data_IF_395497699477
#
_entry.id   IF_395497699477
#
_cell.length_a   1.000
_cell.length_b   1.000
_cell.length_c   1.000
_cell.angle_alpha   90.00
_cell.angle_beta   90.00
_cell.angle_gamma   90.00
#
_symmetry.space_group_name_H-M   'P 1'
#
loop_
_entity.id
_entity.type
_entity.pdbx_description
1 polymer ?
#
# COMPACT_ATOMS: atom_id res chain seq x y z
N UNK A 1 30.65 -4.67 51.20
CA UNK A 1 29.50 -3.71 49.30
C UNK A 1 28.53 -5.06 49.92
N UNK A 2 27.29 -4.19 50.42
CA UNK A 2 26.16 -4.52 50.42
C UNK A 2 25.28 -4.30 49.33
N UNK A 3 25.38 -5.29 48.39
CA UNK A 3 24.60 -4.90 46.64
C UNK A 3 23.22 -4.39 47.26
N UNK A 4 22.60 -3.83 46.68
CA UNK A 4 21.20 -3.44 46.83
C UNK A 4 20.00 -4.67 46.09
N UNK A 5 19.86 -5.22 46.79
CA UNK A 5 18.51 -6.63 46.49
C UNK A 5 17.63 -5.88 46.10
N UNK A 6 16.97 -4.68 46.41
CA UNK A 6 16.51 -3.80 46.08
C UNK A 6 15.79 -3.86 44.89
N UNK A 7 17.10 -3.39 44.20
CA UNK A 7 16.69 -2.95 42.72
C UNK A 7 16.75 -4.26 41.61
N UNK A 8 16.83 -5.90 42.21
CA UNK A 8 16.54 -6.65 41.03
C UNK A 8 14.84 -6.96 41.73
N UNK A 9 13.99 -6.89 42.86
CA UNK A 9 12.90 -6.67 43.07
C UNK A 9 12.22 -5.90 42.52
N UNK A 10 12.47 -4.55 42.46
CA UNK A 10 11.96 -3.70 41.25
C UNK A 10 11.57 -3.78 40.10
N UNK A 11 12.59 -4.80 39.14
CA UNK A 11 12.92 -5.46 38.00
C UNK A 11 11.91 -6.22 37.63
N UNK A 12 11.57 -7.09 38.61
CA UNK A 12 10.93 -8.39 38.58
C UNK A 12 9.15 -8.07 38.35
N UNK A 13 8.62 -6.63 39.10
CA UNK A 13 7.30 -6.12 39.43
C UNK A 13 7.20 -5.52 38.14
N UNK A 14 7.95 -4.76 37.54
CA UNK A 14 7.44 -3.90 36.76
C UNK A 14 6.89 -4.79 35.12
N UNK A 15 7.26 -5.52 35.13
CA UNK A 15 7.24 -6.80 33.85
C UNK A 15 5.64 -7.42 34.42
N UNK A 16 5.45 -7.07 35.56
CA UNK A 16 3.87 -7.85 36.06
C UNK A 16 2.89 -7.42 36.25
N UNK A 17 3.11 -5.52 35.62
CA UNK A 17 2.32 -4.93 35.68
C UNK A 17 1.56 -3.94 34.34
N UNK A 18 2.54 -4.92 33.12
CA UNK A 18 2.72 -4.36 32.07
C UNK A 18 0.99 -4.38 31.10
N UNK A 19 0.46 -3.52 31.25
CA UNK A 19 -0.86 -3.24 30.63
C UNK A 19 -0.65 -3.16 28.70
N UNK A 20 -1.14 -3.94 28.20
CA UNK A 20 -0.93 -3.84 26.79
C UNK A 20 -2.26 -2.95 26.25
N UNK A 21 -1.93 -1.78 25.97
CA UNK A 21 -3.04 -0.67 25.19
C UNK A 21 -4.70 -1.38 24.04
N UNK A 22 -4.07 -2.59 23.56
CA UNK A 22 -5.08 -3.10 22.88
C UNK A 22 -5.84 -4.08 23.84
N UNK A 23 -5.12 -4.40 24.36
CA UNK A 23 -5.97 -5.71 25.55
C UNK A 23 -6.58 -4.87 27.12
N UNK A 24 -6.11 -3.57 26.89
CA UNK A 24 -6.74 -2.58 27.68
C UNK A 24 -5.97 -3.10 29.61
N UNK A 25 -7.01 -3.44 30.50
CA UNK A 25 -6.63 -3.54 31.86
C UNK A 25 -6.28 -5.23 31.89
N UNK A 26 -6.21 -5.82 30.81
CA UNK A 26 -5.50 -7.52 30.89
C UNK A 26 -4.35 -7.76 31.24
N UNK A 27 -3.87 -8.11 32.13
CA UNK A 27 -2.22 -8.41 32.28
C UNK A 27 -1.64 -9.13 30.90
N UNK A 28 -0.39 -9.08 30.69
CA UNK A 28 -0.07 -9.86 29.49
C UNK A 28 0.02 -11.70 29.62
N UNK A 29 0.36 -11.70 31.09
CA UNK A 29 1.02 -12.98 31.84
C UNK A 29 -0.43 -14.01 31.35
N UNK A 30 -1.86 -13.43 31.70
CA UNK A 30 -2.92 -14.09 31.54
C UNK A 30 -3.16 -13.92 30.19
N UNK A 31 -2.60 -13.28 29.35
CA UNK A 31 -3.03 -13.20 27.81
C UNK A 31 -2.26 -14.63 27.54
N UNK A 32 -0.75 -14.54 27.76
CA UNK A 32 0.03 -15.74 27.41
C UNK A 32 -0.84 -17.02 27.87
N UNK A 33 -1.61 -17.22 29.05
CA UNK A 33 -2.06 -18.46 29.70
C UNK A 33 -2.79 -18.78 28.86
N UNK A 34 -3.94 -17.99 28.49
CA UNK A 34 -5.42 -18.08 27.65
C UNK A 34 -5.33 -18.08 26.33
N UNK A 35 -3.99 -17.91 25.51
CA UNK A 35 -3.15 -18.04 24.15
C UNK A 35 -2.55 -19.48 24.30
N UNK A 36 -1.81 -19.97 25.46
CA UNK A 36 -0.84 -20.99 25.38
C UNK A 36 -1.12 -22.15 24.68
N UNK A 37 -2.58 -22.73 24.82
CA UNK A 37 -3.66 -23.80 23.66
C UNK A 37 -4.45 -23.56 22.71
N UNK A 38 -4.63 -21.97 22.29
CA UNK A 38 -5.60 -21.35 22.04
C UNK A 38 -5.13 -20.41 20.74
N UNK A 39 -5.58 -20.68 19.33
CA UNK A 39 -4.92 -19.72 18.66
C UNK A 39 -5.93 -18.85 18.31
N UNK A 40 -5.86 -17.88 18.59
CA UNK A 40 -7.00 -16.57 18.39
C UNK A 40 -7.46 -16.70 16.91
N UNK A 41 -8.77 -16.17 16.78
CA UNK A 41 -9.55 -15.59 15.55
C UNK A 41 -9.42 -13.73 15.60
N UNK A 42 -8.11 -13.69 14.78
CA UNK A 42 -7.96 -12.10 14.12
C UNK A 42 -9.20 -11.90 12.96
N UNK A 43 -9.96 -10.77 12.98
CA UNK A 43 -10.60 -10.21 12.50
C UNK A 43 -10.20 -8.64 11.79
N UNK A 44 -9.57 -8.59 11.13
CA UNK A 44 -9.53 -7.19 10.68
C UNK A 44 -11.32 -6.59 9.75
N UNK A 45 -12.04 -5.55 10.37
CA UNK A 45 -13.00 -4.83 10.18
C UNK A 45 -12.32 -3.56 8.71
N UNK A 46 -12.82 -3.87 7.79
CA UNK A 46 -12.67 -2.49 6.75
C UNK A 46 -13.84 -2.26 6.17
N UNK A 47 -14.02 -0.95 5.52
CA UNK A 47 -15.05 -0.45 4.80
C UNK A 47 -14.93 -1.43 3.51
N UNK A 48 -16.11 -1.78 2.83
CA UNK A 48 -16.53 -2.38 1.81
C UNK A 48 -15.68 -1.60 0.57
N UNK A 49 -15.32 -0.05 1.01
CA UNK A 49 -14.29 0.38 -0.06
C UNK A 49 -12.85 0.01 0.24
N UNK A 50 -12.80 -0.17 1.20
CA UNK A 50 -11.28 -0.22 1.70
C UNK A 50 -11.20 -1.58 1.31
N UNK A 51 -11.68 -2.25 2.06
CA UNK A 51 -11.46 -3.94 1.68
C UNK A 51 -11.43 -3.74 -0.19
N UNK A 52 -12.25 -3.17 -1.03
CA UNK A 52 -11.90 -2.85 -2.43
C UNK A 52 -10.38 -2.55 -2.57
N UNK A 53 -10.15 -1.86 -2.49
CA UNK A 53 -8.70 -0.74 -2.52
C UNK A 53 -7.59 -1.51 -1.79
N UNK A 54 -8.28 -2.32 -0.76
CA UNK A 54 -6.92 -3.25 -0.30
C UNK A 54 -6.59 -4.37 -1.60
N UNK A 55 -7.53 -5.17 -2.06
CA UNK A 55 -7.49 -6.25 -3.12
C UNK A 55 -6.94 -5.11 -4.08
N UNK A 56 -7.20 -4.38 -5.04
CA UNK A 56 -7.26 -3.90 -5.77
C UNK A 56 -5.59 -3.39 -5.81
N UNK A 57 -5.17 -3.12 -4.72
CA UNK A 57 -3.45 -2.84 -4.72
C UNK A 57 -2.60 -3.72 -4.71
N UNK A 58 -2.89 -4.83 -4.16
CA UNK A 58 -2.32 -6.32 -4.31
C UNK A 58 -2.05 -6.88 -5.59
N UNK A 59 -3.78 -6.61 -6.15
CA UNK A 59 -3.73 -7.12 -7.47
C UNK A 59 -2.54 -6.08 -8.80
N UNK A 60 -2.39 -4.89 -8.46
CA UNK A 60 -1.60 -4.17 -9.11
C UNK A 60 -0.17 -3.94 -8.89
N UNK A 61 -0.09 -4.39 -7.44
CA UNK A 61 1.76 -4.42 -6.99
C UNK A 61 2.15 -5.62 -8.15
N UNK A 62 1.09 -6.93 -8.36
CA UNK A 62 1.07 -8.23 -9.16
C UNK A 62 1.58 -7.73 -10.45
N UNK A 63 0.47 -7.24 -11.15
CA UNK A 63 -0.17 -7.33 -12.65
C UNK A 63 1.15 -6.02 -12.77
N UNK A 64 1.09 -4.96 -12.68
CA UNK A 64 2.19 -4.39 -12.92
C UNK A 64 4.15 -4.44 -12.79
N UNK A 65 4.15 -5.44 -12.14
CA UNK A 65 5.67 -5.98 -11.61
C UNK A 65 6.01 -6.17 -13.11
N UNK A 66 7.39 -5.85 -13.08
CA UNK A 66 8.26 -5.91 -14.52
C UNK A 66 8.02 -7.22 -15.19
N UNK A 67 8.02 -8.15 -13.74
CA UNK A 67 7.90 -9.52 -13.97
C UNK A 67 6.71 -10.24 -14.77
N UNK A 68 5.49 -9.70 -15.12
CA UNK A 68 4.28 -10.38 -15.35
C UNK A 68 3.72 -8.87 -16.60
N UNK A 69 4.08 -7.71 -16.31
CA UNK A 69 3.59 -6.93 -17.35
C UNK A 69 1.93 -6.97 -17.35
N UNK A 70 1.12 -7.29 -17.04
CA UNK A 70 -0.06 -8.10 -17.28
C UNK A 70 -0.92 -6.93 -17.24
N UNK A 71 -1.72 -6.36 -18.72
CA UNK A 71 -2.09 -5.42 -19.12
C UNK A 71 -3.43 -5.76 -17.65
N UNK A 72 -3.82 -4.30 -17.21
CA UNK A 72 -5.11 -4.58 -16.17
C UNK A 72 -5.65 -2.94 -16.20
N UNK A 73 -6.55 -2.65 -16.24
CA UNK A 73 -7.58 -1.37 -16.59
C UNK A 73 -7.60 -0.83 -15.34
N UNK A 74 -8.11 -1.64 -14.88
CA UNK A 74 -8.40 -1.18 -13.40
C UNK A 74 -7.28 -0.83 -12.11
N UNK A 75 -6.23 -1.09 -12.61
CA UNK A 75 -5.12 -0.73 -11.95
C UNK A 75 -4.45 0.74 -12.81
N UNK A 76 -5.05 0.65 -14.15
CA UNK A 76 -4.37 2.31 -14.58
C UNK A 76 -5.53 2.88 -14.07
N UNK A 77 -6.52 2.75 -14.06
CA UNK A 77 -7.80 3.91 -12.96
C UNK A 77 -7.90 3.94 -11.70
N UNK A 78 -7.22 3.09 -11.26
CA UNK A 78 -7.09 3.29 -9.93
C UNK A 78 -7.15 4.68 -8.93
N UNK A 79 -7.85 4.90 -7.96
CA UNK A 79 -7.90 5.93 -7.36
C UNK A 79 -6.56 7.16 -7.05
N UNK A 80 -5.58 6.33 -7.52
CA UNK A 80 -4.07 6.56 -6.84
C UNK A 80 -3.38 6.95 -8.32
N UNK A 81 -4.19 6.34 -9.36
CA UNK A 81 -3.31 6.87 -10.88
C UNK A 81 -3.82 8.36 -10.71
N UNK A 82 -2.58 9.02 -11.33
CA UNK A 82 -2.45 9.80 -12.09
C UNK A 82 -1.76 10.43 -13.45
N UNK A 83 -2.60 10.32 -13.99
CA UNK A 83 -2.08 10.26 -16.24
C UNK A 83 -1.29 11.28 -16.12
N UNK A 84 -2.03 12.27 -15.89
CA UNK A 84 -1.48 14.26 -15.66
C UNK A 84 0.58 13.73 -15.10
N UNK A 85 -0.10 13.71 -14.16
CA UNK A 85 1.60 12.94 -13.10
C UNK A 85 2.64 12.43 -13.59
N UNK A 86 1.74 11.08 -14.40
CA UNK A 86 2.87 10.15 -15.07
C UNK A 86 3.10 10.18 -16.49
N UNK A 87 2.35 11.22 -17.33
CA UNK A 87 3.16 11.74 -18.78
C UNK A 87 4.13 13.12 -18.32
N UNK A 88 3.70 13.87 -17.38
CA UNK A 88 5.05 15.09 -17.07
C UNK A 88 6.13 14.18 -16.47
N UNK A 89 6.44 13.30 -15.81
CA UNK A 89 6.85 11.81 -15.46
C UNK A 89 7.65 11.49 -16.98
N UNK A 90 7.61 11.48 -17.72
CA UNK A 90 7.52 10.66 -19.16
C UNK A 90 8.81 11.63 -19.58
N UNK A 91 8.49 12.52 -19.86
CA UNK A 91 9.50 13.59 -19.96
C UNK A 91 10.60 13.82 -19.50
N UNK A 92 10.31 14.51 -17.94
CA UNK A 92 11.15 14.42 -16.87
C UNK A 92 12.12 13.60 -16.69
N UNK A 93 11.93 12.47 -17.01
CA UNK A 93 12.08 10.95 -16.71
C UNK A 93 13.75 10.86 -18.64
N UNK A 94 13.00 11.39 -19.53
CA UNK A 94 13.73 11.41 -20.84
C UNK A 94 13.28 10.27 -21.23
N UNK A 95 12.62 9.08 -21.15
CA UNK A 95 11.91 8.09 -21.44
C UNK A 95 11.33 8.43 -23.09
N UNK A 96 10.70 9.56 -23.04
CA UNK A 96 10.29 10.38 -24.48
C UNK A 96 11.52 11.60 -25.01
N UNK A 97 12.04 12.36 -25.37
CA UNK A 97 12.48 13.19 -25.89
C UNK A 97 11.10 13.90 -26.78
N UNK A 98 10.63 15.08 -25.65
CA UNK A 98 9.64 15.88 -25.74
C UNK A 98 9.88 16.81 -27.31
N UNK A 99 11.26 16.87 -27.79
CA UNK A 99 11.35 17.86 -28.99
C UNK A 99 11.16 16.99 -30.06
N UNK A 100 11.17 15.83 -30.26
CA UNK A 100 10.05 14.69 -31.21
C UNK A 100 9.06 14.97 -31.38
N UNK A 101 7.98 15.36 -30.83
CA UNK A 101 6.84 15.61 -30.70
C UNK A 101 6.39 16.69 -31.48
N UNK A 102 6.66 16.79 -32.93
CA UNK A 102 6.27 17.36 -33.86
C UNK A 102 4.58 17.47 -34.48
N UNK A 103 3.98 17.17 -34.05
CA UNK A 103 2.39 16.55 -34.30
C UNK A 103 1.43 17.56 -33.59
N UNK A 104 0.81 18.35 -34.30
CA UNK A 104 0.08 19.42 -33.64
C UNK A 104 -1.25 18.69 -32.78
N UNK A 105 -1.47 17.37 -32.99
CA UNK A 105 -2.67 16.62 -32.18
C UNK A 105 -2.20 16.49 -31.24
N UNK A 106 -0.63 15.28 -31.30
CA UNK A 106 -0.07 15.15 -29.73
C UNK A 106 0.52 16.47 -29.41
N UNK A 107 0.72 17.27 -29.61
CA UNK A 107 0.86 18.73 -28.66
C UNK A 107 -0.24 18.90 -28.07
N UNK A 108 -1.11 18.43 -28.42
CA UNK A 108 -2.14 18.92 -27.50
C UNK A 108 -2.48 17.92 -26.57
N UNK A 109 -2.43 17.15 -27.13
CA UNK A 109 -2.72 15.51 -25.99
C UNK A 109 -1.49 16.21 -24.71
N UNK A 110 -0.26 16.63 -24.98
CA UNK A 110 0.59 16.50 -23.65
C UNK A 110 0.87 17.97 -23.32
N UNK A 111 -0.35 18.72 -23.53
CA UNK A 111 -0.17 20.39 -22.90
C UNK A 111 -1.98 20.65 -22.53
N UNK A 112 -2.67 19.26 -22.26
CA UNK A 112 -3.87 19.79 -21.97
C UNK A 112 -4.07 18.26 -20.31
N UNK A 113 -4.72 19.59 -19.52
CA UNK A 113 -5.13 18.35 -18.20
C UNK A 113 -6.10 17.20 -18.60
N UNK A 114 -6.58 16.23 -17.64
CA UNK A 114 -7.05 15.19 -17.96
C UNK A 114 -6.48 14.49 -18.78
N UNK A 115 -5.57 13.87 -19.05
CA UNK A 115 -5.49 12.70 -20.08
C UNK A 115 -6.03 11.55 -19.83
N UNK A 116 -6.37 10.93 -20.93
CA UNK A 116 -6.87 9.74 -20.97
C UNK A 116 -6.12 8.61 -20.81
N UNK A 117 -6.19 7.36 -20.55
CA UNK A 117 -5.08 6.39 -20.71
C UNK A 117 -4.77 5.99 -22.18
N UNK A 118 -5.76 5.96 -23.15
CA UNK A 118 -5.84 6.00 -24.40
C UNK A 118 -4.97 7.25 -24.99
N UNK A 119 -4.98 8.01 -24.76
CA UNK A 119 -4.01 8.99 -25.06
C UNK A 119 -2.22 8.98 -24.39
N UNK A 120 -2.01 8.46 -22.95
CA UNK A 120 -1.29 8.01 -22.97
C UNK A 120 -0.62 6.93 -23.44
N UNK A 121 -1.29 6.54 -23.88
CA UNK A 121 -0.71 4.93 -24.78
C UNK A 121 -0.46 5.21 -26.45
N UNK A 122 -1.32 6.55 -26.72
CA UNK A 122 -0.94 6.51 -27.77
C UNK A 122 0.49 7.22 -28.10
N UNK A 123 0.83 8.52 -27.23
CA UNK A 123 1.95 9.01 -27.18
C UNK A 123 2.99 7.98 -26.69
N UNK A 124 3.06 6.93 -26.17
CA UNK A 124 4.19 6.12 -25.62
C UNK A 124 4.14 5.35 -26.77
N UNK A 125 3.11 4.28 -27.11
CA UNK A 125 3.27 3.86 -28.79
C UNK A 125 4.38 4.45 -29.89
N UNK A 126 3.79 5.79 -30.20
CA UNK A 126 4.43 6.76 -30.98
C UNK A 126 5.52 7.28 -30.84
N UNK A 127 5.83 7.28 -29.83
CA UNK A 127 7.42 8.27 -29.00
C UNK A 127 8.04 7.71 -28.44
N UNK A 128 7.56 6.25 -28.76
CA UNK A 128 9.12 5.33 -27.53
C UNK A 128 9.21 3.75 -27.81
N UNK A 129 10.18 2.78 -27.77
CA UNK A 129 9.73 1.27 -27.80
C UNK A 129 9.38 0.92 -26.86
N UNK A 130 8.57 1.55 -25.74
CA UNK A 130 8.36 0.57 -24.93
C UNK A 130 6.18 0.35 -24.88
N UNK A 131 6.19 -0.86 -24.59
CA UNK A 131 4.43 -0.40 -24.58
C UNK A 131 3.91 -0.10 -23.25
N UNK A 132 2.88 0.04 -23.31
CA UNK A 132 2.00 1.02 -22.31
C UNK A 132 2.55 0.37 -20.70
N UNK A 133 2.32 -0.73 -20.39
CA UNK A 133 2.47 -1.90 -19.66
C UNK A 133 3.65 -1.92 -19.09
N UNK A 134 4.44 -1.69 -20.02
CA UNK A 134 6.11 -1.74 -19.53
C UNK A 134 6.32 -0.27 -18.63
N UNK A 135 5.63 0.61 -19.36
CA UNK A 135 5.77 2.09 -18.98
C UNK A 135 5.20 2.08 -17.53
N UNK A 136 4.04 1.66 -17.50
CA UNK A 136 3.47 1.98 -16.44
C UNK A 136 3.87 1.19 -15.30
N UNK A 137 4.66 0.15 -15.61
CA UNK A 137 5.36 -1.02 -14.36
C UNK A 137 6.08 -0.25 -13.12
N UNK A 138 6.37 -1.33 -12.45
CA UNK A 138 6.50 -0.64 -10.69
C UNK A 138 7.97 0.38 -11.04
N UNK A 139 9.25 -0.40 -12.06
CA UNK A 139 10.65 -0.26 -12.30
C UNK A 139 10.68 1.42 -12.95
N UNK A 140 9.79 1.68 -13.34
CA UNK A 140 9.85 3.09 -13.96
C UNK A 140 8.78 4.33 -13.49
N UNK A 141 8.64 3.79 -12.41
CA UNK A 141 7.83 4.87 -11.19
C UNK A 141 6.91 6.27 -11.62
N UNK A 142 6.24 5.60 -13.12
CA UNK A 142 5.25 6.76 -13.61
C UNK A 142 3.88 6.77 -12.50
N UNK A 143 3.84 5.46 -12.07
CA UNK A 143 2.58 5.89 -11.21
C UNK A 143 3.45 5.14 -9.73
N UNK A 144 2.71 5.39 -8.72
CA UNK A 144 3.15 5.46 -7.39
C UNK A 144 2.11 4.25 -7.10
N UNK A 145 2.37 3.40 -6.72
CA UNK A 145 1.13 2.94 -5.38
C UNK A 145 1.72 2.96 -4.31
N UNK A 146 0.48 3.75 -3.74
CA UNK A 146 0.49 4.09 -1.96
C UNK A 146 0.29 2.77 -1.24
N UNK A 147 1.03 3.35 -0.28
CA UNK A 147 1.40 2.21 0.84
C UNK A 147 -0.29 2.10 1.65
N UNK A 148 -0.56 1.32 1.90
CA UNK A 148 -2.21 1.19 2.44
C UNK A 148 -2.12 1.55 3.84
N UNK A 149 -2.99 2.40 4.02
CA UNK A 149 -3.68 2.57 5.68
C UNK A 149 -5.15 3.24 5.56
N UNK A 150 -5.37 2.63 6.17
CA UNK A 150 -7.41 3.22 6.53
C UNK A 150 -7.12 3.44 7.91
N UNK A 151 -7.51 4.88 8.37
CA UNK A 151 -8.45 5.41 9.27
C UNK A 151 -9.71 4.53 9.98
N UNK A 152 -10.10 3.85 9.77
CA UNK A 152 -11.86 3.40 9.90
C UNK A 152 -11.33 1.89 10.20
N UNK A 153 -10.22 1.22 10.14
CA UNK A 153 -9.84 -0.20 10.35
C UNK A 153 -10.08 -0.46 12.04
N UNK A 154 -10.54 -1.62 12.19
CA UNK A 154 -10.36 -1.81 13.74
C UNK A 154 -10.11 -3.49 13.70
N UNK A 155 -9.27 -4.05 14.94
CA UNK A 155 -9.15 -5.38 14.93
C UNK A 155 -10.14 -6.12 16.04
N UNK A 156 -10.40 -6.84 15.94
CA UNK A 156 -11.22 -8.19 17.01
C UNK A 156 -10.20 -9.00 17.00
N UNK A 157 -10.25 -9.35 18.00
CA UNK A 157 -9.24 -10.64 18.35
C UNK A 157 -10.36 -11.45 19.45
N UNK A 158 -10.04 -12.60 19.12
CA UNK A 158 -11.14 -13.39 19.76
C UNK A 158 -10.87 -14.82 20.62
N UNK A 159 -10.58 -15.26 21.62
CA UNK A 159 -10.53 -16.38 22.16
C UNK A 159 -11.51 -17.13 22.65
N UNK A 160 -11.78 -18.67 21.74
CA UNK A 160 -12.67 -18.86 22.28
C UNK A 160 -14.31 -18.66 22.60
N UNK A 161 -14.50 -17.42 22.10
CA UNK A 161 -15.66 -16.91 22.08
C UNK A 161 -15.67 -15.39 23.00
N UNK A 162 -14.77 -15.45 23.54
CA UNK A 162 -13.93 -13.69 24.03
C UNK A 162 -13.47 -12.98 23.18
N UNK A 163 -14.18 -11.70 22.91
CA UNK A 163 -13.89 -11.00 21.78
C UNK A 163 -13.26 -9.75 22.71
N UNK A 164 -12.34 -9.80 22.09
CA UNK A 164 -11.70 -8.18 22.15
C UNK A 164 -11.89 -7.26 21.09
N UNK A 165 -11.80 -5.84 21.13
CA UNK A 165 -11.73 -5.04 20.14
C UNK A 165 -10.83 -3.25 20.11
#
# INVERSE_FOLDING_TARGET
MKFNSVLLIALSIGSSLAKDEFFGSTRRAKLFEKTDFVVPKITIHLSDEDYHNFFLKYQCERDMNLRYLKRNEDCYSAPWVDLDYAMGKIFRHNYIDKSTITDTNDLSIINKSNVTLSELEHIINKYSNFSLEKMLSTPYGLIKIPNYSVEEASLTFDLNGYVFT
#
